data_IF_818551405351
#
_entry.id   IF_818551405351
#
_cell.length_a   1.000
_cell.length_b   1.000
_cell.length_c   1.000
_cell.angle_alpha   90.00
_cell.angle_beta   90.00
_cell.angle_gamma   90.00
#
_symmetry.space_group_name_H-M   'P 1'
#
loop_
_entity.id
_entity.type
_entity.pdbx_description
1 polymer ?
#
# COMPACT_ATOMS: atom_id res chain seq x y z
N UNK A 1 1.89 -69.40 -8.26
CA UNK A 1 1.18 -68.33 -6.23
C UNK A 1 0.41 -67.27 -7.15
N UNK A 2 -1.21 -67.02 -7.45
CA UNK A 2 -1.52 -65.71 -7.92
C UNK A 2 -2.21 -65.13 -6.43
N UNK A 3 -1.75 -64.07 -6.50
CA UNK A 3 -2.55 -63.05 -5.58
C UNK A 3 -3.47 -62.06 -6.77
N UNK A 4 -4.79 -61.86 -6.49
CA UNK A 4 -5.78 -60.86 -7.10
C UNK A 4 -5.88 -59.32 -6.76
N UNK A 5 -5.70 -59.06 -7.89
CA UNK A 5 -6.92 -57.72 -7.91
C UNK A 5 -7.50 -57.48 -6.54
N UNK A 6 -7.43 -55.54 -6.51
CA UNK A 6 -8.42 -54.81 -6.79
C UNK A 6 -8.05 -53.65 -6.46
N UNK A 7 -7.91 -52.14 -7.49
CA UNK A 7 -8.90 -50.91 -7.47
C UNK A 7 -9.02 -50.06 -6.07
N UNK A 8 -8.39 -49.09 -6.09
CA UNK A 8 -9.23 -47.75 -6.08
C UNK A 8 -9.58 -47.05 -4.42
N UNK A 9 -9.13 -46.01 -4.39
CA UNK A 9 -9.08 -45.19 -3.56
C UNK A 9 -8.57 -44.82 -2.32
N UNK A 10 -7.98 -43.79 -2.09
CA UNK A 10 -7.58 -42.58 -1.01
C UNK A 10 -6.29 -41.64 -1.36
N UNK A 11 -6.64 -40.71 -2.73
CA UNK A 11 -7.61 -39.60 -2.14
C UNK A 11 -7.01 -38.87 -0.94
N UNK A 12 -6.13 -37.87 -0.50
CA UNK A 12 -6.03 -36.45 0.31
C UNK A 12 -4.22 -36.47 0.40
N UNK A 13 -4.58 -34.88 0.56
CA UNK A 13 -3.31 -34.73 0.48
C UNK A 13 -2.60 -33.76 -0.40
N UNK A 14 -3.88 -33.13 -1.17
CA UNK A 14 -4.05 -31.61 -0.58
C UNK A 14 -3.04 -30.64 -1.10
N UNK A 15 -2.98 -29.73 -2.28
CA UNK A 15 -2.89 -28.26 -2.09
C UNK A 15 -1.68 -27.62 -1.17
N UNK A 16 -0.13 -27.82 -1.52
CA UNK A 16 0.62 -27.41 -0.95
C UNK A 16 0.31 -25.58 -1.57
N UNK A 17 -0.75 -25.16 -1.52
CA UNK A 17 -1.17 -23.67 -1.85
C UNK A 17 -0.68 -23.09 -1.24
N UNK A 18 0.87 -22.07 -1.12
CA UNK A 18 1.08 -21.55 -0.34
C UNK A 18 0.02 -20.25 -0.12
N UNK A 19 -0.30 -20.16 0.91
CA UNK A 19 -1.54 -19.07 1.80
C UNK A 19 -0.50 -18.07 1.95
N UNK A 20 -0.47 -17.07 1.03
CA UNK A 20 -0.35 -16.01 1.22
C UNK A 20 -0.90 -15.03 2.26
N UNK A 21 -0.37 -15.14 3.30
CA UNK A 21 -0.86 -14.42 4.58
C UNK A 21 -1.18 -13.10 4.45
N UNK A 22 -2.20 -13.13 3.31
CA UNK A 22 -3.17 -11.76 3.91
C UNK A 22 -3.74 -11.08 4.67
N UNK A 23 -2.40 -10.40 5.44
CA UNK A 23 -3.28 -9.60 6.83
C UNK A 23 -4.64 -8.56 6.07
N UNK A 24 -5.80 -9.01 6.51
CA UNK A 24 -7.06 -8.47 6.37
C UNK A 24 -7.09 -7.09 7.15
N UNK A 25 -6.90 -6.05 6.28
CA UNK A 25 -6.65 -4.78 6.79
C UNK A 25 -8.06 -4.43 7.54
N UNK A 26 -8.68 -3.77 8.50
CA UNK A 26 -10.31 -3.60 9.00
C UNK A 26 -10.27 -2.22 9.00
N UNK A 27 -11.22 -1.39 8.30
CA UNK A 27 -11.33 0.24 8.56
C UNK A 27 -11.32 1.01 9.76
N UNK A 28 -10.60 1.93 10.60
CA UNK A 28 -10.31 2.48 11.03
C UNK A 28 -11.66 3.67 11.75
N UNK A 29 -11.88 4.59 10.26
CA UNK A 29 -13.21 5.47 10.27
C UNK A 29 -13.46 5.64 8.89
N UNK A 30 -14.72 6.33 9.33
CA UNK A 30 -15.88 6.42 7.88
C UNK A 30 -15.42 7.88 7.31
N UNK A 31 -14.93 7.83 5.87
CA UNK A 31 -14.93 9.22 5.64
C UNK A 31 -14.06 9.93 5.70
N UNK A 32 -13.06 10.13 5.55
CA UNK A 32 -12.02 11.36 6.06
C UNK A 32 -11.55 11.51 4.56
N UNK A 33 -11.14 13.09 4.11
CA UNK A 33 -10.32 13.50 3.25
C UNK A 33 -9.03 13.67 3.16
N UNK A 34 -7.98 12.92 2.77
CA UNK A 34 -7.11 13.28 3.21
C UNK A 34 -6.35 14.38 1.60
N UNK A 35 -5.05 15.13 1.80
CA UNK A 35 -4.25 15.85 0.74
C UNK A 35 -2.71 14.95 0.79
N UNK A 36 -2.78 14.05 -0.45
CA UNK A 36 -1.32 13.46 -0.52
C UNK A 36 -0.59 14.47 -1.91
N UNK A 37 0.49 14.40 -1.33
CA UNK A 37 2.18 14.99 -2.64
C UNK A 37 2.44 13.60 -3.12
N UNK A 38 2.18 13.13 -4.33
CA UNK A 38 3.16 11.89 -4.81
C UNK A 38 4.63 12.90 -4.81
N UNK A 39 5.77 12.37 -4.34
CA UNK A 39 6.84 12.39 -3.75
C UNK A 39 8.17 11.76 -4.87
N UNK A 40 7.38 11.10 -5.79
CA UNK A 40 8.16 10.75 -7.20
C UNK A 40 9.96 9.96 -6.88
N UNK A 41 10.27 9.46 -5.86
CA UNK A 41 11.21 8.67 -5.22
C UNK A 41 11.78 7.97 -6.49
N UNK A 42 10.96 7.80 -7.41
CA UNK A 42 12.19 6.98 -8.76
C UNK A 42 11.88 5.27 -8.44
N UNK A 43 11.18 4.89 -7.08
CA UNK A 43 11.12 4.12 -6.46
C UNK A 43 9.63 2.87 -6.85
N UNK A 44 9.59 1.89 -6.24
CA UNK A 44 8.32 1.03 -6.55
C UNK A 44 7.70 1.29 -5.08
N UNK A 45 8.00 1.74 -4.12
CA UNK A 45 7.25 2.02 -3.09
C UNK A 45 6.50 3.01 -2.75
N UNK A 46 5.71 3.02 -1.70
CA UNK A 46 4.60 4.08 -1.27
C UNK A 46 5.48 5.35 -1.49
N UNK A 47 4.90 6.47 -2.54
CA UNK A 47 5.14 7.63 -2.90
C UNK A 47 4.34 8.52 -2.24
N UNK A 48 3.36 8.73 -1.43
CA UNK A 48 2.54 9.42 -0.89
C UNK A 48 2.59 9.68 0.34
N UNK A 49 2.75 11.60 0.69
CA UNK A 49 2.66 11.97 2.16
C UNK A 49 1.85 13.09 2.08
N UNK A 50 1.65 13.25 3.05
CA UNK A 50 0.90 14.23 3.48
C UNK A 50 1.73 16.14 3.40
N UNK A 51 1.85 17.01 2.66
CA UNK A 51 2.90 18.06 2.51
C UNK A 51 3.12 18.56 3.70
N UNK A 52 2.58 18.14 4.86
CA UNK A 52 3.13 18.61 5.95
C UNK A 52 3.96 17.23 6.72
N UNK A 53 4.02 16.21 6.40
CA UNK A 53 4.78 14.96 6.74
C UNK A 53 5.55 14.75 5.71
N UNK A 54 5.88 15.76 4.64
CA UNK A 54 7.01 15.60 4.01
C UNK A 54 7.72 17.09 4.28
N UNK A 55 7.42 18.28 4.49
CA UNK A 55 7.82 19.39 5.37
C UNK A 55 8.62 19.05 6.96
N UNK A 56 8.25 18.29 7.36
CA UNK A 56 9.07 17.41 8.57
C UNK A 56 10.34 16.50 8.24
N UNK A 57 9.37 15.35 6.85
CA UNK A 57 11.02 14.70 6.79
C UNK A 57 12.36 15.62 6.12
N UNK A 58 11.77 16.62 5.37
CA UNK A 58 12.99 17.49 4.65
C UNK A 58 13.45 18.16 5.98
N UNK A 59 12.75 19.04 6.63
CA UNK A 59 13.09 19.72 8.08
C UNK A 59 13.92 18.69 8.58
N UNK A 60 13.94 17.36 9.03
CA UNK A 60 14.97 16.55 9.83
C UNK A 60 16.31 16.37 9.27
N UNK A 61 16.24 16.10 7.77
CA UNK A 61 17.58 15.78 7.43
C UNK A 61 18.59 16.71 7.83
N UNK A 62 20.03 15.70 8.00
CA UNK A 62 21.05 16.51 8.43
C UNK A 62 21.10 17.12 9.91
N UNK A 63 19.87 16.27 10.50
CA UNK A 63 19.75 16.74 12.36
C UNK A 63 20.14 15.68 12.86
N UNK A 64 20.31 15.88 14.04
CA UNK A 64 20.50 14.71 15.06
C UNK A 64 19.27 13.73 15.28
N UNK A 65 18.18 14.42 14.83
CA UNK A 65 17.07 13.67 14.62
C UNK A 65 16.18 13.33 13.76
N UNK A 66 16.97 12.39 12.51
CA UNK A 66 16.69 12.39 11.43
C UNK A 66 15.62 11.44 11.16
N UNK A 67 14.52 11.88 10.75
CA UNK A 67 13.13 11.14 10.19
C UNK A 67 13.63 10.25 9.16
N UNK A 68 13.09 8.89 9.27
CA UNK A 68 13.47 8.12 8.10
C UNK A 68 11.88 8.00 7.39
N UNK A 69 12.38 8.38 6.18
CA UNK A 69 11.18 8.34 5.12
C UNK A 69 10.13 7.48 4.89
N UNK A 70 10.02 6.21 5.31
CA UNK A 70 9.39 5.48 5.00
C UNK A 70 8.09 5.20 6.10
N UNK A 71 8.51 6.23 7.22
CA UNK A 71 7.70 6.80 8.50
C UNK A 71 6.79 7.33 7.88
N UNK A 72 7.25 8.30 7.34
CA UNK A 72 5.83 9.74 6.67
C UNK A 72 5.18 9.45 5.43
N UNK A 73 5.60 8.06 4.72
CA UNK A 73 5.00 7.53 3.50
C UNK A 73 3.40 7.04 3.95
N UNK A 74 2.32 6.79 2.79
CA UNK A 74 1.60 6.33 2.92
C UNK A 74 1.57 5.42 1.83
N UNK A 75 1.06 4.27 1.75
CA UNK A 75 0.41 3.49 0.49
C UNK A 75 -1.09 3.73 0.18
N UNK A 76 -1.69 4.14 -0.88
CA UNK A 76 -3.18 4.17 -1.25
C UNK A 76 -3.29 3.15 -2.21
N UNK A 77 -4.53 2.35 -1.89
CA UNK A 77 -4.99 1.52 -2.22
C UNK A 77 -6.34 2.01 -2.94
N UNK A 78 -6.71 1.42 -4.23
CA UNK A 78 -8.26 1.90 -4.63
C UNK A 78 -9.40 0.76 -4.06
N UNK A 79 -10.03 1.20 -3.71
CA UNK A 79 -11.37 0.75 -2.57
C UNK A 79 -11.79 -0.69 -3.75
N UNK A 80 -11.14 -0.15 -5.11
CA UNK A 80 -12.37 -1.16 -6.35
C UNK A 80 -11.70 -1.10 -7.80
N UNK A 81 -11.79 -2.05 -8.33
CA UNK A 81 -11.00 -2.03 -9.90
C UNK A 81 -11.36 -0.72 -11.06
N UNK A 82 -12.83 -0.31 -10.74
CA UNK A 82 -13.10 0.95 -10.92
C UNK A 82 -13.02 2.43 -10.63
N UNK A 83 -12.21 2.09 -9.51
CA UNK A 83 -11.96 3.62 -9.03
C UNK A 83 -10.34 4.06 -9.66
N UNK A 84 -10.51 5.37 -9.88
CA UNK A 84 -10.04 6.47 -10.77
C UNK A 84 -8.59 6.11 -10.34
N UNK A 85 -7.56 5.74 -10.97
CA UNK A 85 -5.84 6.15 -11.01
C UNK A 85 -6.11 7.75 -10.86
N UNK A 86 -5.31 8.18 -9.93
CA UNK A 86 -4.81 9.62 -9.59
C UNK A 86 -4.09 9.99 -10.95
N UNK A 87 -3.12 9.46 -11.86
CA UNK A 87 -2.11 9.69 -12.63
C UNK A 87 -3.25 9.43 -13.77
N UNK A 88 -4.56 9.31 -14.30
CA UNK A 88 -5.06 9.76 -15.69
C UNK A 88 -6.11 10.72 -15.14
N UNK A 89 -5.83 10.97 -14.17
CA UNK A 89 -6.38 12.81 -13.81
C UNK A 89 -5.68 13.52 -14.26
N UNK A 90 -5.69 15.00 -15.39
CA UNK A 90 -4.94 16.01 -15.39
C UNK A 90 -4.67 16.65 -14.17
N UNK A 91 -3.19 16.78 -13.70
CA UNK A 91 -2.57 17.10 -12.91
C UNK A 91 -1.23 17.87 -13.05
N UNK A 92 -0.63 18.98 -12.36
CA UNK A 92 0.27 19.67 -12.58
C UNK A 92 1.90 18.48 -12.34
N UNK A 93 2.57 18.19 -13.21
CA UNK A 93 3.57 17.47 -12.89
C UNK A 93 4.45 17.97 -12.34
N UNK A 94 5.19 18.87 -11.70
CA UNK A 94 6.30 19.76 -11.09
C UNK A 94 5.68 19.38 -9.78
N UNK A 95 4.56 19.41 -8.78
CA UNK A 95 3.99 19.27 -7.65
C UNK A 95 2.44 18.30 -7.42
N UNK A 96 2.49 17.04 -8.06
CA UNK A 96 1.49 16.51 -8.37
C UNK A 96 0.74 16.59 -6.44
N UNK A 97 0.11 16.92 -6.76
CA UNK A 97 -1.54 17.13 -5.14
C UNK A 97 -2.16 16.77 -5.32
N UNK A 98 -2.81 15.29 -4.57
CA UNK A 98 -4.38 14.87 -4.84
C UNK A 98 -4.98 14.82 -3.44
N UNK A 99 -6.23 14.75 -3.88
CA UNK A 99 -7.44 14.95 -2.80
C UNK A 99 -7.68 13.53 -2.74
N UNK A 100 -7.67 12.90 -1.56
CA UNK A 100 -8.07 11.13 -1.48
C UNK A 100 -9.23 11.43 -0.64
N UNK A 101 -10.74 10.59 -0.79
CA UNK A 101 -11.65 10.74 0.19
C UNK A 101 -11.97 9.01 0.23
N UNK A 102 -11.92 9.00 1.54
CA UNK A 102 -12.81 7.59 2.14
C UNK A 102 -11.67 7.13 3.66
N UNK A 103 -10.71 6.29 3.53
CA UNK A 103 -10.41 5.85 5.19
C UNK A 103 -8.95 5.11 5.60
N UNK A 104 -8.25 5.15 6.38
CA UNK A 104 -7.44 4.50 6.71
C UNK A 104 -7.25 3.57 6.81
N UNK A 105 -7.46 2.41 6.44
CA UNK A 105 -6.92 0.67 6.93
C UNK A 105 -6.28 1.14 8.36
N UNK A 106 -6.81 0.06 9.51
CA UNK A 106 -6.34 -0.71 10.78
C UNK A 106 -5.16 -1.83 10.17
N UNK A 107 -3.60 -1.12 10.81
CA UNK A 107 -2.47 -1.43 10.46
C UNK A 107 -1.36 -0.88 9.31
N UNK A 108 -0.53 -1.63 9.53
CA UNK A 108 0.42 -0.67 8.57
C UNK A 108 0.79 -2.23 7.72
N UNK A 109 1.02 -1.57 6.28
CA UNK A 109 1.46 -2.71 5.33
C UNK A 109 3.29 -2.49 5.32
N UNK A 110 3.53 -3.44 5.45
CA UNK A 110 5.23 -3.86 5.47
C UNK A 110 5.99 -4.53 4.10
N UNK A 111 6.97 -4.05 3.90
CA UNK A 111 7.47 -4.33 2.59
C UNK A 111 8.70 -4.50 2.46
N UNK A 112 9.20 -4.65 0.91
CA UNK A 112 10.53 -4.35 0.59
C UNK A 112 10.64 -3.59 -0.76
N UNK A 113 11.31 -2.68 -0.70
CA UNK A 113 11.29 -1.90 -1.96
C UNK A 113 12.08 -2.62 -3.02
N UNK A 114 12.01 -2.62 -4.22
CA UNK A 114 13.21 -2.72 -5.05
C UNK A 114 14.85 -2.83 -4.70
N UNK A 115 14.95 -1.22 -4.24
CA UNK A 115 16.50 -0.69 -3.19
C UNK A 115 16.41 -2.00 -2.10
N UNK A 116 15.81 -2.52 -1.70
CA UNK A 116 15.93 -2.83 -0.35
C UNK A 116 15.90 -2.46 0.73
N UNK A 117 15.45 -1.09 0.35
CA UNK A 117 14.11 -0.47 1.52
C UNK A 117 13.45 -0.49 2.38
N UNK A 118 13.39 -1.33 3.77
CA UNK A 118 11.86 -1.34 4.19
C UNK A 118 11.23 -0.68 4.51
N UNK A 119 10.14 -1.06 4.50
CA UNK A 119 9.10 0.27 4.46
C UNK A 119 7.96 -0.49 5.79
N UNK A 120 7.63 0.32 6.55
CA UNK A 120 6.03 0.15 7.16
C UNK A 120 5.39 1.44 7.52
N UNK A 121 4.58 1.04 6.54
CA UNK A 121 3.47 2.64 6.16
C UNK A 121 2.01 2.07 6.35
N UNK A 122 1.22 3.59 6.33
CA UNK A 122 0.30 3.39 6.73
C UNK A 122 -0.78 3.07 5.26
N UNK A 123 -1.73 2.73 5.26
CA UNK A 123 -2.39 2.25 3.95
C UNK A 123 -3.91 3.29 4.25
N UNK A 124 -4.27 4.24 2.86
CA UNK A 124 -5.13 4.71 2.84
C UNK A 124 -5.80 3.89 1.46
N UNK A 125 -6.77 3.30 1.96
CA UNK A 125 -7.79 3.27 1.08
C UNK A 125 -8.62 4.34 0.37
N UNK A 126 -8.92 4.01 -0.85
CA UNK A 126 -9.78 5.51 -1.39
C UNK A 126 -10.76 4.99 -2.37
N UNK A 127 -11.96 6.00 -2.37
CA UNK A 127 -12.89 5.57 -3.40
C UNK A 127 -13.24 6.67 -4.03
N UNK A 128 -12.11 7.57 -4.13
CA UNK A 128 -12.29 8.78 -4.82
C UNK A 128 -11.02 9.44 -4.83
N UNK A 129 -10.78 9.91 -6.27
CA UNK A 129 -9.72 11.08 -6.01
C UNK A 129 -9.82 12.41 -6.95
N UNK A 130 -9.39 13.87 -6.79
CA UNK A 130 -9.37 15.09 -7.57
C UNK A 130 -8.05 15.36 -7.47
N UNK A 131 -7.92 16.09 -8.14
CA UNK A 131 -6.58 17.27 -8.60
C UNK A 131 -6.81 18.36 -7.22
N UNK A 132 -5.88 18.97 -6.87
CA UNK A 132 -6.11 19.80 -6.05
C UNK A 132 -5.98 21.30 -6.52
#
# INVERSE_FOLDING_TARGET
MKIIITSIQILLLIFGFNIAFGQKLIVQHEDETVELQYYGMMCPCPQWATPYDIKMYKSSLGTKNEISIDSVFIIIEPQNPNTINPFDLKYDSTNPVFKFTSRFLKGRKKGVSEGGIKFNSRVFEYANCKVK
#
